data_IF_080284086880
#
_entry.id   IF_080284086880
#
_cell.length_a   1.000
_cell.length_b   1.000
_cell.length_c   1.000
_cell.angle_alpha   90.00
_cell.angle_beta   90.00
_cell.angle_gamma   90.00
#
_symmetry.space_group_name_H-M   'P 1'
#
loop_
_entity.id
_entity.type
_entity.pdbx_description
1 polymer ?
#
# COMPACT_ATOMS: atom_id res chain seq x y z
N UNK A 1 -18.18 -27.27 -15.07
CA UNK A 1 -18.63 -27.99 -13.68
C UNK A 1 -18.51 -28.69 -13.36
N UNK A 2 -17.43 -29.02 -12.84
CA UNK A 2 -17.02 -30.71 -11.75
C UNK A 2 -16.32 -31.43 -11.86
N UNK A 3 -15.55 -31.97 -13.10
CA UNK A 3 -14.52 -32.86 -13.52
C UNK A 3 -13.36 -32.40 -13.26
N UNK A 4 -12.59 -31.49 -12.84
CA UNK A 4 -11.01 -31.85 -12.37
C UNK A 4 -10.18 -31.79 -11.05
N UNK A 5 -11.25 -31.74 -10.15
CA UNK A 5 -10.93 -31.90 -8.66
C UNK A 5 -10.81 -33.56 -8.06
N UNK A 6 -10.59 -34.46 -8.74
CA UNK A 6 -10.30 -35.79 -8.29
C UNK A 6 -8.88 -36.32 -8.23
N UNK A 7 -8.27 -35.92 -6.91
CA UNK A 7 -6.83 -36.81 -6.99
C UNK A 7 -5.40 -36.43 -6.82
N UNK A 8 -5.49 -34.88 -6.17
CA UNK A 8 -4.13 -34.54 -5.98
C UNK A 8 -4.35 -34.08 -4.32
N UNK A 9 -3.60 -34.51 -3.55
CA UNK A 9 -3.72 -34.34 -2.12
C UNK A 9 -3.50 -32.65 -1.87
N UNK A 10 -4.63 -32.35 -0.74
CA UNK A 10 -4.81 -31.12 -0.18
C UNK A 10 -3.62 -30.85 0.56
N UNK A 11 -2.48 -31.03 0.49
CA UNK A 11 -1.07 -30.86 0.96
C UNK A 11 0.01 -30.25 0.45
N UNK A 12 -0.11 -29.82 -0.88
CA UNK A 12 1.24 -29.74 -1.76
C UNK A 12 0.45 -28.32 -3.10
N UNK A 13 -0.08 -27.73 -2.55
CA UNK A 13 -0.64 -26.33 -3.48
C UNK A 13 0.83 -25.03 -3.16
N UNK A 14 1.59 -25.27 -3.57
CA UNK A 14 2.60 -24.21 -3.82
C UNK A 14 1.72 -22.71 -3.69
N UNK A 15 2.14 -21.81 -3.98
CA UNK A 15 2.18 -20.42 -3.72
C UNK A 15 2.15 -20.28 -5.66
N UNK A 16 3.38 -21.00 -6.37
CA UNK A 16 3.50 -21.23 -7.75
C UNK A 16 2.57 -21.77 -8.55
N UNK A 17 2.24 -22.62 -7.87
CA UNK A 17 1.27 -23.44 -8.67
C UNK A 17 -0.20 -22.55 -8.68
N UNK A 18 -0.37 -21.89 -7.73
CA UNK A 18 -1.81 -21.14 -7.88
C UNK A 18 -1.67 -19.58 -8.59
N UNK A 19 -0.32 -19.25 -8.82
CA UNK A 19 -0.05 -18.23 -9.91
C UNK A 19 -0.29 -18.71 -11.50
N UNK A 20 0.29 -19.58 -11.41
CA UNK A 20 0.38 -21.03 -12.67
C UNK A 20 -0.98 -21.22 -13.18
N UNK A 21 -2.03 -21.57 -12.01
CA UNK A 21 -3.41 -21.74 -12.51
C UNK A 21 -4.14 -20.30 -12.86
N UNK A 22 -3.94 -19.42 -11.92
CA UNK A 22 -4.34 -17.97 -12.51
C UNK A 22 -3.92 -17.55 -13.92
N UNK A 23 -2.28 -17.81 -14.33
CA UNK A 23 -1.78 -17.38 -15.67
C UNK A 23 -2.64 -18.47 -16.85
N UNK A 24 -2.52 -19.98 -15.91
CA UNK A 24 -3.15 -20.60 -17.47
C UNK A 24 -4.55 -20.38 -17.63
N UNK A 25 -5.31 -19.90 -16.66
CA UNK A 25 -6.69 -19.14 -16.88
C UNK A 25 -6.96 -18.05 -17.62
N UNK A 26 -5.67 -17.10 -17.51
CA UNK A 26 -5.47 -16.09 -18.22
C UNK A 26 -5.47 -16.00 -19.76
N UNK A 27 -4.62 -16.95 -20.32
CA UNK A 27 -4.21 -17.51 -21.35
C UNK A 27 -5.34 -17.87 -22.01
N UNK A 28 -6.11 -18.56 -21.41
CA UNK A 28 -7.41 -19.22 -21.88
C UNK A 28 -8.79 -18.27 -22.56
N UNK A 29 -8.80 -17.55 -21.40
CA UNK A 29 -9.60 -16.76 -21.35
C UNK A 29 -9.87 -15.36 -22.00
N UNK A 30 -10.83 -15.67 -23.07
CA UNK A 30 -10.90 -14.41 -24.05
C UNK A 30 -11.89 -12.88 -23.55
N UNK A 31 -12.46 -13.54 -22.47
CA UNK A 31 -13.47 -12.28 -21.88
C UNK A 31 -13.36 -12.85 -20.41
N UNK A 32 -14.27 -11.91 -19.79
CA UNK A 32 -15.02 -12.07 -18.24
C UNK A 32 -15.56 -13.05 -18.40
N UNK A 33 -15.59 -13.65 -16.87
CA UNK A 33 -17.05 -14.38 -16.92
C UNK A 33 -18.23 -13.87 -16.40
N UNK A 34 -19.78 -14.24 -16.74
CA UNK A 34 -20.88 -13.52 -16.10
C UNK A 34 -20.92 -14.06 -15.16
N UNK A 35 -20.69 -14.89 -14.46
CA UNK A 35 -20.58 -15.39 -12.79
C UNK A 35 -19.35 -16.05 -12.16
N UNK A 36 -18.72 -15.89 -11.55
CA UNK A 36 -17.76 -16.38 -10.37
C UNK A 36 -17.09 -17.86 -10.65
N UNK A 37 -16.32 -17.85 -10.82
CA UNK A 37 -15.63 -19.49 -11.30
C UNK A 37 -14.32 -19.13 -10.77
N UNK A 38 -13.51 -18.40 -9.60
CA UNK A 38 -12.47 -18.39 -9.48
C UNK A 38 -12.40 -18.38 -7.76
N UNK A 39 -13.32 -18.25 -7.22
CA UNK A 39 -13.52 -18.24 -5.78
C UNK A 39 -12.48 -18.75 -4.98
N UNK A 40 -12.19 -19.96 -4.73
CA UNK A 40 -11.67 -21.71 -4.17
C UNK A 40 -10.20 -21.17 -4.42
N UNK A 41 -9.52 -20.83 -5.45
CA UNK A 41 -8.29 -20.50 -5.70
C UNK A 41 -7.45 -19.28 -5.05
N UNK A 42 -8.34 -18.36 -5.34
CA UNK A 42 -8.08 -17.03 -4.74
C UNK A 42 -7.86 -16.77 -3.52
N UNK A 43 -9.05 -18.08 -2.46
CA UNK A 43 -9.13 -18.34 -1.38
C UNK A 43 -7.92 -18.31 -0.69
N UNK A 44 -7.91 -19.48 -1.40
CA UNK A 44 -6.02 -20.24 -1.00
C UNK A 44 -5.28 -19.33 -1.23
N UNK A 45 -5.00 -18.83 -2.04
CA UNK A 45 -3.85 -17.67 -2.41
C UNK A 45 -3.70 -16.76 -1.69
N UNK A 46 -4.95 -16.23 -1.27
CA UNK A 46 -4.62 -15.26 -0.03
C UNK A 46 -4.48 -15.36 1.63
N UNK A 47 -4.54 -16.84 1.48
CA UNK A 47 -4.12 -17.59 2.61
C UNK A 47 -2.96 -17.81 3.16
N UNK A 48 -2.17 -18.30 1.71
CA UNK A 48 -0.92 -18.28 1.40
C UNK A 48 -0.11 -16.68 1.58
N UNK A 49 -0.72 -16.21 0.43
CA UNK A 49 0.08 -14.79 0.34
C UNK A 49 -0.18 -14.09 1.86
N UNK A 50 -0.96 -14.21 2.63
CA UNK A 50 -1.11 -13.53 3.92
C UNK A 50 0.14 -14.29 4.99
N UNK A 51 0.67 -15.40 4.91
CA UNK A 51 1.59 -16.16 5.54
C UNK A 51 2.47 -15.35 5.03
N UNK A 52 2.89 -16.03 3.90
CA UNK A 52 4.59 -16.03 2.88
C UNK A 52 4.82 -14.63 2.52
N UNK A 53 4.08 -14.14 2.02
CA UNK A 53 4.20 -12.64 1.09
C UNK A 53 4.34 -13.79 -0.26
N UNK A 54 4.53 -12.85 -0.79
CA UNK A 54 4.59 -12.94 -2.79
C UNK A 54 6.14 -12.35 -3.00
N UNK A 55 6.99 -13.58 -4.13
CA UNK A 55 8.20 -13.01 -4.31
C UNK A 55 7.81 -12.08 -5.43
N UNK A 56 9.18 -11.23 -6.09
CA UNK A 56 8.75 -10.55 -7.21
C UNK A 56 8.25 -11.19 -8.29
N UNK A 57 8.69 -12.60 -8.91
CA UNK A 57 8.19 -12.76 -10.06
C UNK A 57 6.62 -12.57 -9.86
N UNK A 58 6.16 -13.17 -8.18
CA UNK A 58 4.84 -13.66 -8.62
C UNK A 58 4.05 -12.42 -8.21
N UNK A 59 4.66 -11.56 -7.67
CA UNK A 59 3.61 -9.76 -7.41
C UNK A 59 3.58 -9.77 -9.36
N UNK A 60 4.64 -9.26 -10.18
CA UNK A 60 4.86 -9.13 -11.79
C UNK A 60 3.29 -10.32 -12.33
N UNK A 61 3.36 -11.62 -12.32
CA UNK A 61 2.93 -12.00 -12.79
C UNK A 61 1.11 -12.02 -12.34
N UNK A 62 0.84 -11.75 -11.19
CA UNK A 62 -0.25 -11.50 -10.90
C UNK A 62 -0.78 -10.02 -11.22
N UNK A 63 0.39 -9.02 -10.82
CA UNK A 63 -0.22 -8.00 -11.63
C UNK A 63 -0.60 -7.58 -13.47
N UNK A 64 0.35 -8.61 -14.05
CA UNK A 64 -0.20 -8.65 -15.34
C UNK A 64 -1.22 -9.49 -15.57
N UNK A 65 -1.77 -10.76 -14.55
CA UNK A 65 -3.08 -11.20 -14.96
C UNK A 65 -4.51 -9.86 -13.86
N UNK A 66 -3.95 -9.20 -13.27
CA UNK A 66 -4.93 -8.54 -12.77
C UNK A 66 -5.15 -7.09 -13.77
N UNK A 67 -4.28 -7.19 -14.69
CA UNK A 67 -4.51 -5.57 -15.73
C UNK A 67 -4.99 -6.78 -16.79
N UNK A 68 -4.94 -8.21 -17.29
CA UNK A 68 -5.59 -8.20 -18.37
C UNK A 68 -6.80 -7.89 -18.95
N UNK A 69 -7.89 -7.61 -18.04
CA UNK A 69 -9.27 -7.34 -18.46
C UNK A 69 -9.78 -8.82 -18.72
N UNK A 70 -9.39 -9.65 -18.46
CA UNK A 70 -9.87 -11.21 -18.63
C UNK A 70 -10.86 -12.00 -17.33
N UNK A 71 -10.95 -11.10 -16.47
CA UNK A 71 -11.17 -11.16 -14.79
C UNK A 71 -12.28 -10.32 -14.46
N UNK A 72 -13.25 -10.49 -13.65
CA UNK A 72 -14.13 -9.60 -13.04
C UNK A 72 -13.57 -8.62 -12.15
N UNK A 73 -14.00 -7.60 -12.13
CA UNK A 73 -13.89 -6.58 -11.32
C UNK A 73 -13.62 -6.83 -9.36
N UNK A 74 -14.88 -7.94 -9.31
CA UNK A 74 -14.84 -8.58 -7.82
C UNK A 74 -13.30 -9.29 -7.63
N UNK A 75 -12.90 -10.01 -8.33
CA UNK A 75 -11.75 -11.15 -8.65
C UNK A 75 -10.41 -10.59 -9.19
N UNK A 76 -10.59 -9.40 -9.11
CA UNK A 76 -9.27 -8.67 -9.61
C UNK A 76 -8.49 -7.77 -8.45
N UNK A 77 -10.06 -7.22 -7.69
CA UNK A 77 -10.11 -6.85 -6.44
C UNK A 77 -9.29 -8.00 -5.09
N UNK A 78 -9.69 -9.37 -5.31
CA UNK A 78 -9.12 -9.94 -4.87
C UNK A 78 -8.05 -9.93 -4.90
N UNK A 79 -7.34 -10.53 -6.27
CA UNK A 79 -5.93 -10.19 -6.60
C UNK A 79 -4.87 -9.27 -5.98
N UNK A 80 -5.61 -7.92 -5.98
CA UNK A 80 -5.05 -6.90 -5.53
C UNK A 80 -4.84 -7.32 -3.98
N UNK A 81 -6.01 -7.49 -3.22
CA UNK A 81 -5.80 -7.64 -1.67
C UNK A 81 -4.88 -9.12 -1.16
N UNK A 82 -4.32 -9.76 -2.57
CA UNK A 82 -3.34 -10.98 -2.10
C UNK A 82 -2.22 -10.29 -2.85
N UNK A 83 -1.85 -9.26 -2.92
CA UNK A 83 -0.13 -8.62 -3.53
C UNK A 83 0.57 -7.91 -2.35
N UNK A 84 1.02 -9.10 -1.28
CA UNK A 84 1.57 -8.72 -0.15
C UNK A 84 3.09 -8.47 -0.71
N UNK A 85 4.29 -7.81 -0.96
CA UNK A 85 5.06 -8.13 -1.49
C UNK A 85 6.27 -8.50 -0.09
N UNK A 86 7.34 -9.89 -0.52
CA UNK A 86 7.91 -10.46 0.47
C UNK A 86 9.07 -9.56 0.06
N UNK A 87 9.71 -10.00 -1.21
CA UNK A 87 10.83 -9.20 -1.40
C UNK A 87 10.68 -7.34 -2.18
N UNK A 88 11.32 -7.32 -2.96
CA UNK A 88 11.38 -6.02 -3.48
C UNK A 88 10.88 -5.97 -4.61
N UNK A 89 9.89 -5.09 -5.12
CA UNK A 89 9.13 -4.89 -6.49
C UNK A 89 9.34 -4.49 -7.70
N UNK A 90 9.71 -5.22 -9.09
CA UNK A 90 10.17 -4.53 -9.81
C UNK A 90 9.61 -3.40 -10.44
N UNK A 91 10.87 -2.29 -10.63
CA UNK A 91 10.44 -0.79 -11.38
C UNK A 91 9.39 -1.34 -12.77
N UNK A 92 10.05 -2.39 -13.26
CA UNK A 92 9.40 -2.78 -14.40
C UNK A 92 7.75 -3.27 -14.18
N UNK A 93 7.27 -3.68 -13.52
CA UNK A 93 5.88 -4.55 -13.16
C UNK A 93 5.29 -2.87 -12.90
N UNK A 94 6.44 -1.96 -12.14
CA UNK A 94 5.13 -0.37 -12.06
C UNK A 94 5.26 0.19 -13.36
N UNK A 95 6.17 -0.02 -13.94
CA UNK A 95 5.84 1.08 -15.38
C UNK A 95 5.20 0.13 -16.29
N UNK A 96 5.04 -1.19 -16.25
CA UNK A 96 3.69 -1.69 -16.67
C UNK A 96 2.34 -1.93 -16.19
N UNK A 97 2.42 -1.38 -15.02
CA UNK A 97 0.81 -1.26 -14.43
C UNK A 97 0.56 0.16 -14.78
N UNK A 98 1.58 0.90 -15.06
CA UNK A 98 1.13 2.57 -14.51
C UNK A 98 0.88 2.01 -16.43
N UNK A 99 1.31 1.94 -17.44
CA UNK A 99 0.80 2.08 -18.53
C UNK A 99 -0.26 2.08 -19.14
N UNK A 100 -0.31 0.35 -18.37
CA UNK A 100 -1.77 0.16 -18.47
C UNK A 100 -3.03 0.66 -17.69
N UNK A 101 -2.91 1.39 -16.99
CA UNK A 101 -3.70 2.29 -16.37
C UNK A 101 -3.60 3.94 -17.36
N UNK A 102 -2.15 3.92 -18.03
CA UNK A 102 -2.53 5.50 -19.00
C UNK A 102 -3.54 4.84 -20.32
N UNK A 103 -3.42 3.52 -20.30
CA UNK A 103 -4.09 2.88 -21.41
C UNK A 103 -5.63 3.26 -21.97
N UNK A 104 -6.47 3.21 -20.58
CA UNK A 104 -7.64 3.45 -20.10
C UNK A 104 -7.82 2.11 -20.09
N UNK A 105 -7.50 1.19 -20.08
CA UNK A 105 -7.23 -0.61 -20.02
C UNK A 105 -8.23 -0.92 -18.79
N UNK A 106 -8.57 -0.40 -17.99
CA UNK A 106 -8.76 -0.26 -16.42
C UNK A 106 -9.70 0.33 -15.66
N UNK A 107 -10.68 -0.23 -15.54
CA UNK A 107 -11.76 0.66 -14.63
C UNK A 107 -10.85 1.43 -13.26
N UNK A 108 -11.59 2.58 -13.47
CA UNK A 108 -11.44 3.46 -12.16
C UNK A 108 -11.60 2.69 -10.70
N UNK A 109 -12.35 2.38 -10.65
CA UNK A 109 -11.88 1.54 -9.12
C UNK A 109 -11.23 0.57 -8.89
N UNK A 110 -10.78 0.05 -9.96
CA UNK A 110 -9.54 -1.07 -10.01
C UNK A 110 -8.52 -0.19 -9.99
N UNK A 111 -8.33 0.89 -11.13
CA UNK A 111 -7.43 2.10 -10.53
C UNK A 111 -7.00 2.50 -9.44
N UNK A 112 -8.04 2.76 -8.86
CA UNK A 112 -8.32 3.58 -7.54
C UNK A 112 -7.19 1.86 -6.55
N UNK A 113 -7.47 0.91 -6.55
CA UNK A 113 -7.09 -0.30 -6.04
C UNK A 113 -5.67 -0.42 -5.58
N UNK A 114 -5.35 -0.34 -7.32
CA UNK A 114 -4.06 -0.44 -7.42
C UNK A 114 -2.67 0.82 -7.01
N UNK A 115 -3.54 2.24 -7.64
CA UNK A 115 -2.65 3.10 -6.68
C UNK A 115 -2.99 2.92 -5.27
N UNK A 116 -3.69 2.55 -4.37
CA UNK A 116 -3.22 2.17 -2.67
C UNK A 116 -2.15 1.31 -2.46
N UNK A 117 -2.80 -0.03 -3.28
CA UNK A 117 -1.62 -0.78 -3.22
C UNK A 117 -0.04 -0.55 -3.65
N UNK A 118 0.21 0.85 -5.17
CA UNK A 118 1.56 0.99 -4.99
C UNK A 118 1.88 2.26 -4.08
N UNK A 119 0.84 2.83 -3.22
CA UNK A 119 1.13 3.49 -2.63
C UNK A 119 2.03 3.01 -1.64
N UNK A 120 1.31 1.63 -0.92
CA UNK A 120 2.05 1.15 0.24
C UNK A 120 3.11 0.52 -0.42
N UNK A 121 3.48 -0.22 -1.82
CA UNK A 121 4.67 -0.81 -1.94
C UNK A 121 5.48 0.00 -2.29
N UNK A 122 5.68 1.79 -2.95
CA UNK A 122 6.67 2.52 -3.00
C UNK A 122 8.10 2.39 -2.42
N UNK A 123 8.05 1.81 -1.21
CA UNK A 123 9.50 1.95 -0.78
C UNK A 123 10.03 0.77 -1.37
N UNK A 124 9.68 -0.45 -1.73
CA UNK A 124 10.06 -1.78 -1.77
C UNK A 124 10.43 -1.54 -3.54
N UNK A 125 10.62 -0.70 -4.44
CA UNK A 125 10.53 -0.56 -5.46
C UNK A 125 12.32 -0.25 -5.70
N UNK A 126 13.03 -1.52 -6.02
CA UNK A 126 14.58 -1.69 -6.64
C UNK A 126 14.75 -0.38 -7.23
N UNK A 127 14.15 -0.08 -8.24
CA UNK A 127 14.83 0.98 -8.76
C UNK A 127 13.69 2.55 -8.87
N UNK A 128 13.87 3.63 -7.39
CA UNK A 128 12.88 4.62 -7.67
C UNK A 128 13.13 5.41 -9.26
N UNK A 129 14.08 5.37 -9.80
CA UNK A 129 14.83 6.36 -10.74
C UNK A 129 13.97 6.15 -11.94
N UNK A 130 14.09 5.01 -12.21
CA UNK A 130 13.24 4.39 -13.67
C UNK A 130 11.64 4.41 -12.94
N UNK A 131 10.92 4.95 -11.74
CA UNK A 131 9.30 5.07 -11.95
C UNK A 131 9.71 6.44 -11.61
N UNK A 132 10.41 7.25 -11.41
CA UNK A 132 10.64 8.55 -11.30
C UNK A 132 10.41 9.38 -12.75
N UNK A 133 10.93 8.44 -13.40
CA UNK A 133 10.49 9.16 -14.74
C UNK A 133 9.63 8.83 -15.46
N UNK A 134 8.33 8.46 -14.57
CA UNK A 134 6.60 8.74 -14.65
C UNK A 134 6.19 9.76 -14.04
N UNK A 135 6.86 10.39 -13.42
CA UNK A 135 6.45 11.58 -12.73
C UNK A 135 5.53 12.45 -13.40
N UNK A 136 5.77 12.55 -14.33
CA UNK A 136 5.07 13.73 -15.64
C UNK A 136 3.75 13.27 -16.00
N UNK A 137 3.60 11.36 -16.25
CA UNK A 137 2.64 10.86 -16.34
C UNK A 137 1.70 10.79 -15.53
N UNK A 138 1.90 10.49 -14.41
CA UNK A 138 0.99 10.62 -13.11
C UNK A 138 0.83 12.02 -12.76
N UNK A 139 1.45 13.00 -12.95
CA UNK A 139 0.75 14.28 -12.55
C UNK A 139 -0.15 14.47 -13.80
N UNK A 140 -0.41 13.87 -14.68
CA UNK A 140 -2.06 13.98 -15.56
C UNK A 140 -3.06 13.84 -14.99
N UNK A 141 -2.41 12.82 -14.16
CA UNK A 141 -4.23 11.67 -13.27
C UNK A 141 -4.57 13.05 -12.15
N UNK A 142 -3.85 13.69 -12.15
CA UNK A 142 -4.62 14.83 -11.26
C UNK A 142 -5.90 15.19 -11.78
N UNK A 143 -6.37 15.46 -12.95
CA UNK A 143 -7.30 15.75 -13.35
C UNK A 143 -8.79 15.03 -13.03
N UNK A 144 -8.82 13.67 -12.67
CA UNK A 144 -9.67 12.58 -12.19
C UNK A 144 -9.82 12.74 -10.73
N UNK A 145 -10.80 13.07 -10.49
CA UNK A 145 -11.09 13.30 -9.05
C UNK A 145 -11.18 12.06 -8.20
N UNK A 146 -11.53 10.99 -8.83
CA UNK A 146 -11.57 9.81 -7.68
C UNK A 146 -9.78 9.16 -7.67
N UNK A 147 -8.96 9.71 -8.81
CA UNK A 147 -7.94 9.11 -8.43
C UNK A 147 -6.92 10.21 -7.70
N UNK A 148 -7.41 11.75 -7.72
CA UNK A 148 -6.98 12.96 -7.10
C UNK A 148 -5.76 12.45 -5.98
N UNK A 149 -6.80 12.04 -4.84
CA UNK A 149 -6.30 11.51 -3.90
C UNK A 149 -5.62 10.95 -3.25
N UNK A 150 -5.25 9.32 -4.49
CA UNK A 150 -4.20 8.54 -4.44
C UNK A 150 -2.85 9.06 -5.47
N UNK A 151 -3.48 9.82 -6.56
CA UNK A 151 -2.29 10.45 -6.99
C UNK A 151 -1.52 10.94 -5.84
N UNK A 152 -2.01 12.22 -5.45
CA UNK A 152 -1.53 13.58 -4.98
C UNK A 152 -0.43 12.56 -3.68
N UNK A 153 -0.88 11.52 -3.32
CA UNK A 153 -0.08 11.08 -2.06
C UNK A 153 1.19 10.57 -2.64
N UNK A 154 1.00 9.60 -4.02
CA UNK A 154 1.74 9.24 -4.50
C UNK A 154 2.75 9.91 -5.18
N UNK A 155 2.84 10.80 -5.44
CA UNK A 155 3.75 11.83 -5.96
C UNK A 155 4.24 12.40 -5.00
N UNK A 156 3.29 12.90 -3.26
CA UNK A 156 4.42 13.02 -2.38
C UNK A 156 5.56 12.32 -1.96
N UNK A 157 5.32 11.43 -2.21
CA UNK A 157 6.36 10.05 -1.94
C UNK A 157 7.72 10.30 -3.30
N UNK A 158 7.09 10.54 -4.67
CA UNK A 158 8.22 10.79 -5.72
C UNK A 158 8.72 12.24 -5.29
N UNK A 159 7.79 13.34 -5.10
CA UNK A 159 8.77 14.56 -5.27
C UNK A 159 9.88 15.12 -4.88
N UNK A 160 10.91 15.20 -5.94
CA UNK A 160 12.38 15.96 -5.43
C UNK A 160 12.13 17.56 -5.92
N UNK A 161 13.28 17.92 -5.18
CA UNK A 161 13.04 19.51 -5.52
C UNK A 161 13.55 19.88 -7.14
N UNK A 162 13.96 19.18 -7.78
CA UNK A 162 13.93 19.38 -9.47
C UNK A 162 12.72 19.17 -10.11
N UNK A 163 11.56 18.20 -9.28
CA UNK A 163 10.22 18.26 -9.73
C UNK A 163 9.09 19.53 -9.93
N UNK A 164 9.68 20.13 -8.63
CA UNK A 164 8.96 21.39 -8.22
C UNK A 164 8.96 22.79 -9.37
N UNK A 165 8.02 22.40 -10.74
CA UNK A 165 8.37 23.49 -11.54
C UNK A 165 6.99 24.33 -11.72
N UNK A 166 7.43 25.49 -12.32
CA UNK A 166 6.04 26.50 -12.09
C UNK A 166 5.07 26.31 -12.82
N UNK A 167 4.76 25.42 -13.89
CA UNK A 167 3.89 24.97 -14.41
C UNK A 167 2.85 23.68 -13.82
N UNK A 168 3.27 22.85 -13.22
CA UNK A 168 3.04 21.98 -12.02
C UNK A 168 2.22 22.72 -11.04
N UNK A 169 2.94 23.59 -10.46
CA UNK A 169 2.75 24.35 -8.88
C UNK A 169 1.14 25.53 -9.66
N UNK A 170 0.63 25.80 -10.72
CA UNK A 170 0.09 26.46 -11.47
C UNK A 170 -1.48 25.56 -11.49
N UNK A 171 -1.01 24.47 -12.05
CA UNK A 171 -1.78 23.05 -12.04
C UNK A 171 -2.22 23.08 -10.63
N UNK A 172 -1.78 22.84 -9.70
CA UNK A 172 -2.20 22.24 -8.66
C UNK A 172 -3.06 23.60 -7.84
N UNK A 173 -2.95 24.62 -8.10
CA UNK A 173 -3.52 25.61 -7.81
C UNK A 173 -5.14 26.25 -8.44
N UNK A 174 -4.55 25.87 -9.60
CA UNK A 174 -6.03 25.88 -10.36
C UNK A 174 -6.82 24.78 -10.06
N UNK A 175 -6.39 23.76 -9.58
CA UNK A 175 -7.18 22.09 -9.35
C UNK A 175 -7.90 22.79 -7.98
N UNK A 176 -7.08 23.48 -7.00
CA UNK A 176 -7.64 23.68 -5.44
C UNK A 176 -8.83 25.13 -5.44
N UNK A 177 -8.37 25.89 -6.50
CA UNK A 177 -9.39 26.74 -6.70
C UNK A 177 -10.62 26.06 -7.23
N UNK A 178 -10.39 24.95 -8.25
CA UNK A 178 -11.89 24.57 -9.13
C UNK A 178 -12.39 22.94 -7.87
N UNK A 179 -11.87 22.86 -7.13
CA UNK A 179 -12.26 21.85 -6.52
C UNK A 179 -12.70 22.47 -4.70
N UNK A 180 -12.12 23.31 -4.28
CA UNK A 180 -12.18 23.89 -3.08
C UNK A 180 -11.06 23.14 -1.89
N UNK A 181 -10.78 23.63 -0.93
CA UNK A 181 -9.53 23.21 -0.15
C UNK A 181 -9.53 21.82 0.45
N UNK A 182 -9.29 20.90 -0.66
CA UNK A 182 -8.63 19.55 -0.40
C UNK A 182 -7.08 19.17 0.42
N UNK A 183 -7.48 18.73 1.49
CA UNK A 183 -6.49 18.26 2.34
C UNK A 183 -4.97 17.83 1.17
N UNK A 184 -5.23 16.41 0.41
CA UNK A 184 -4.43 16.06 -0.25
C UNK A 184 -3.64 16.93 -1.48
N UNK A 185 -4.00 18.15 -2.17
CA UNK A 185 -3.96 19.52 -2.70
C UNK A 185 -2.82 20.17 -2.03
N UNK A 186 -3.71 20.82 -0.98
CA UNK A 186 -2.62 21.21 0.55
C UNK A 186 -1.03 21.09 0.78
N UNK A 187 -1.67 19.40 0.90
CA UNK A 187 -0.45 18.47 1.44
C UNK A 187 0.83 18.77 0.36
N UNK A 188 0.43 18.37 -0.84
CA UNK A 188 1.50 18.50 -2.18
C UNK A 188 2.14 19.83 -2.40
N UNK A 189 0.89 20.92 -2.03
CA UNK A 189 1.31 22.38 -2.25
C UNK A 189 2.54 22.95 -1.53
N UNK A 190 1.97 22.38 0.03
CA UNK A 190 3.10 22.41 1.65
C UNK A 190 4.65 21.84 1.08
N UNK A 191 4.64 20.69 0.69
CA UNK A 191 5.93 20.03 -0.08
C UNK A 191 6.54 20.63 -1.10
N UNK A 192 5.57 21.12 -1.83
CA UNK A 192 6.53 21.86 -3.21
C UNK A 192 7.14 23.20 -2.55
N UNK A 193 6.25 23.58 -1.63
CA UNK A 193 6.68 25.26 -0.58
C UNK A 193 8.23 24.60 -0.15
N UNK A 194 8.11 23.25 0.72
CA UNK A 194 9.19 23.30 1.52
C UNK A 194 10.61 23.22 0.25
N UNK A 195 10.23 22.43 -0.39
CA UNK A 195 11.40 22.22 -1.55
C UNK A 195 11.93 23.41 -2.23
N UNK A 196 10.84 24.31 -3.04
CA UNK A 196 11.33 25.53 -3.68
C UNK A 196 10.36 26.54 -2.92
N UNK A 197 10.77 26.91 -1.53
CA UNK A 197 10.20 28.25 -1.35
C UNK A 197 10.15 29.59 -2.16
N UNK A 198 11.28 30.05 -2.86
CA UNK A 198 10.67 30.80 -3.89
C UNK A 198 10.50 30.68 -5.01
N UNK A 199 9.71 29.48 -5.05
CA UNK A 199 8.69 29.32 -6.45
C UNK A 199 7.27 29.21 -6.04
N UNK A 200 7.19 28.79 -4.66
CA UNK A 200 5.68 29.17 -4.08
C UNK A 200 5.59 30.66 -3.28
N UNK A 201 5.73 31.55 -3.91
CA UNK A 201 4.97 32.89 -3.61
C UNK A 201 3.59 33.36 -2.83
N UNK A 202 2.97 31.93 -3.53
CA UNK A 202 1.29 31.80 -2.64
C UNK A 202 1.42 31.52 -1.01
N UNK A 203 0.47 32.60 -0.53
CA UNK A 203 0.06 31.80 0.84
C UNK A 203 -0.89 30.74 0.55
N UNK A 204 -0.51 29.63 0.65
CA UNK A 204 -0.74 28.19 0.82
C UNK A 204 -1.17 28.46 2.08
N UNK A 205 -2.96 27.98 2.01
CA UNK A 205 -3.72 27.82 3.14
C UNK A 205 -3.06 26.90 4.16
N UNK A 206 -2.73 27.22 5.42
CA UNK A 206 -2.17 26.43 7.00
C UNK A 206 -3.30 25.84 6.97
N UNK A 207 -2.89 24.09 7.18
CA UNK A 207 -3.74 23.48 7.56
C UNK A 207 -3.26 23.09 9.11
N UNK A 208 -3.96 23.53 10.19
CA UNK A 208 -4.21 24.03 11.60
C UNK A 208 -3.85 22.65 11.73
N UNK A 209 -3.17 22.00 12.44
CA UNK A 209 -2.46 20.97 12.94
C UNK A 209 -1.95 19.92 12.08
N UNK A 210 -0.82 19.37 12.07
CA UNK A 210 -0.05 17.51 11.32
C UNK A 210 0.42 17.84 9.85
N UNK A 211 1.41 18.76 10.12
CA UNK A 211 2.74 18.38 9.02
C UNK A 211 3.13 17.07 9.23
N UNK A 212 3.31 17.07 10.54
CA UNK A 212 4.23 15.38 11.18
C UNK A 212 3.47 14.42 10.90
N UNK A 213 2.09 14.59 10.47
CA UNK A 213 0.99 13.12 10.16
C UNK A 213 1.16 12.37 8.78
N UNK A 214 1.26 13.85 8.18
CA UNK A 214 1.60 13.42 6.28
C UNK A 214 2.39 12.03 5.90
N UNK A 215 2.97 11.36 6.92
CA UNK A 215 3.63 10.17 7.07
C UNK A 215 2.56 9.33 7.81
N UNK A 216 2.43 8.30 6.45
CA UNK A 216 1.94 7.31 5.93
C UNK A 216 0.31 6.87 6.67
N UNK A 217 0.24 7.41 7.91
CA UNK A 217 -1.06 7.12 9.44
C UNK A 217 -2.26 7.48 9.03
N UNK A 218 -2.16 9.45 8.24
CA UNK A 218 -3.30 10.07 8.60
C UNK A 218 -4.13 10.07 7.83
N UNK A 219 -3.88 9.37 6.51
CA UNK A 219 -4.76 10.02 5.42
C UNK A 219 -5.51 8.22 5.20
N UNK A 220 -5.07 6.77 6.20
CA UNK A 220 -5.33 6.01 6.50
C UNK A 220 -6.13 5.79 7.53
N UNK A 221 -6.22 6.72 8.06
CA UNK A 221 -6.78 6.77 9.55
C UNK A 221 -7.85 7.32 9.35
N UNK A 222 -8.07 8.62 8.78
CA UNK A 222 -9.05 9.94 8.08
C UNK A 222 -9.46 9.17 6.70
N UNK A 223 -9.60 8.12 5.59
CA UNK A 223 -10.11 8.19 5.17
C UNK A 223 -10.88 6.68 5.51
N UNK A 224 -10.56 6.06 6.22
CA UNK A 224 -10.98 4.47 7.19
C UNK A 224 -12.13 5.21 8.15
N UNK A 225 -12.20 6.24 8.85
CA UNK A 225 -13.49 6.93 9.66
C UNK A 225 -14.15 7.02 8.50
N UNK A 226 -13.92 7.70 7.31
CA UNK A 226 -15.04 8.08 6.22
C UNK A 226 -15.75 7.15 5.20
N UNK A 227 -14.76 5.60 4.92
CA UNK A 227 -15.00 4.70 4.79
C UNK A 227 -15.70 3.37 5.48
N UNK A 228 -15.45 3.92 6.59
CA UNK A 228 -15.93 2.99 8.31
C UNK A 228 -17.06 2.51 8.27
N UNK A 229 -17.59 1.49 7.32
CA UNK A 229 -18.98 0.64 7.20
C UNK A 229 -18.70 -0.55 6.21
N UNK A 230 -17.16 -0.72 5.15
CA UNK A 230 -17.18 -1.73 4.35
C UNK A 230 -15.97 -2.41 4.67
N UNK A 231 -15.29 -2.41 5.00
CA UNK A 231 -13.76 -3.74 4.62
C UNK A 231 -12.72 -3.29 6.02
N UNK A 232 -13.09 -3.85 7.21
CA UNK A 232 -11.93 -4.53 8.18
C UNK A 232 -10.79 -5.09 7.62
N UNK A 233 -11.29 -5.76 6.38
CA UNK A 233 -9.92 -6.68 5.53
C UNK A 233 -9.23 -5.56 5.19
N UNK A 234 -9.60 -4.51 5.02
CA UNK A 234 -8.36 -3.48 4.47
C UNK A 234 -7.27 -2.73 5.40
N UNK A 235 -7.82 -2.91 6.88
CA UNK A 235 -7.28 -2.36 8.01
C UNK A 235 -5.82 -3.74 8.43
N UNK A 236 -6.83 -4.83 8.46
CA UNK A 236 -5.85 -6.16 8.17
C UNK A 236 -4.80 -6.33 7.65
N UNK A 237 -5.29 -6.31 6.43
CA UNK A 237 -4.07 -6.35 4.89
C UNK A 237 -2.86 -5.19 5.31
N UNK A 238 -3.30 -3.94 5.86
CA UNK A 238 -1.97 -2.84 6.02
C UNK A 238 -1.57 -3.43 7.40
N UNK A 239 -1.88 -3.54 7.82
CA UNK A 239 -1.14 -4.43 9.37
C UNK A 239 -0.09 -5.32 9.29
N UNK A 240 -0.66 -6.23 8.65
CA UNK A 240 0.17 -7.72 8.09
C UNK A 240 1.07 -6.98 7.16
N UNK A 241 0.86 -6.48 6.16
CA UNK A 241 2.02 -5.42 5.76
C UNK A 241 2.98 -5.33 6.51
N UNK A 242 2.44 -4.32 7.26
CA UNK A 242 3.35 -3.65 8.42
C UNK A 242 4.47 -4.77 9.24
N UNK A 243 3.79 -5.93 9.38
CA UNK A 243 4.36 -6.93 9.96
C UNK A 243 5.40 -7.92 9.61
N UNK A 244 5.08 -8.04 8.31
CA UNK A 244 5.95 -8.67 7.39
C UNK A 244 7.04 -7.63 7.13
N UNK A 245 6.70 -6.12 6.84
CA UNK A 245 7.99 -5.30 6.85
C UNK A 245 9.06 -5.28 7.62
N UNK A 246 8.16 -5.22 9.04
CA UNK A 246 8.62 -4.91 10.52
C UNK A 246 10.00 -6.30 10.52
N UNK A 247 9.15 -7.51 10.19
CA UNK A 247 10.54 -8.76 10.22
C UNK A 247 11.34 -8.84 9.45
N UNK A 248 11.45 -8.59 7.94
CA UNK A 248 12.07 -8.07 7.22
C UNK A 248 13.04 -7.13 7.34
N UNK A 249 12.77 -5.98 7.90
CA UNK A 249 13.93 -5.08 8.80
C UNK A 249 14.71 -5.85 10.01
N UNK A 250 14.44 -6.34 10.85
CA UNK A 250 14.71 -7.00 11.69
C UNK A 250 15.98 -7.91 11.32
N UNK A 251 15.52 -8.76 10.18
CA UNK A 251 16.23 -9.53 9.53
C UNK A 251 17.83 -8.73 8.61
N UNK A 252 17.30 -8.13 8.19
CA UNK A 252 18.06 -7.40 7.61
C UNK A 252 19.42 -6.56 8.21
N UNK A 253 18.62 -5.70 9.50
CA UNK A 253 19.83 -5.27 10.32
C UNK A 253 21.27 -6.02 10.32
N UNK A 254 22.32 -5.67 10.50
CA UNK A 254 23.63 -5.48 10.86
C UNK A 254 23.95 -6.45 12.09
N UNK A 255 24.44 -7.19 12.23
CA UNK A 255 24.66 -8.17 13.60
C UNK A 255 24.70 -7.09 15.23
N UNK A 256 25.18 -6.18 14.84
CA UNK A 256 25.56 -5.04 15.98
C UNK A 256 24.68 -4.26 16.45
N UNK A 257 23.18 -4.18 15.73
CA UNK A 257 21.97 -3.89 15.92
C UNK A 257 21.14 -4.43 16.45
N UNK A 258 21.21 -5.97 16.32
CA UNK A 258 20.54 -6.77 16.41
C UNK A 258 19.85 -6.80 17.83
N UNK A 259 21.25 -7.16 18.55
CA UNK A 259 21.19 -7.20 20.45
C UNK A 259 21.05 -5.90 21.12
N UNK A 260 20.94 -4.63 20.16
CA UNK A 260 20.70 -3.60 20.81
C UNK A 260 19.22 -3.26 21.01
N UNK A 261 18.44 -3.76 20.19
CA UNK A 261 16.78 -4.16 20.24
C UNK A 261 16.43 -4.87 21.00
N UNK A 262 17.25 -6.03 21.06
CA UNK A 262 16.29 -7.47 21.80
C UNK A 262 16.80 -6.79 23.36
N UNK A 263 18.03 -6.40 24.02
CA UNK A 263 18.31 -6.11 24.51
C UNK A 263 17.09 -4.81 24.72
N UNK A 264 16.92 -3.46 24.69
CA UNK A 264 15.99 -2.52 25.19
C UNK A 264 14.97 -3.22 25.30
N UNK A 265 14.17 -4.33 24.78
CA UNK A 265 12.99 -5.24 24.88
C UNK A 265 13.36 -5.89 26.16
N UNK A 266 14.16 -6.23 26.46
CA UNK A 266 14.34 -6.63 27.82
C UNK A 266 14.36 -6.27 29.41
N UNK A 267 15.27 -5.01 28.88
CA UNK A 267 15.35 -3.94 30.12
C UNK A 267 13.99 -3.42 30.65
N UNK A 268 13.16 -3.10 29.46
CA UNK A 268 12.13 -2.78 29.73
C UNK A 268 10.81 -3.78 30.42
N UNK A 269 11.16 -5.07 30.08
CA UNK A 269 10.14 -6.03 31.08
C UNK A 269 10.85 -5.92 32.26
N UNK A 270 12.34 -6.03 32.42
CA UNK A 270 12.59 -6.35 34.05
C UNK A 270 12.01 -4.92 35.03
N UNK A 271 12.40 -3.59 34.37
CA UNK A 271 11.89 -2.08 34.82
C UNK A 271 10.07 -2.21 35.29
N UNK A 272 9.06 -2.99 34.94
CA UNK A 272 8.06 -3.27 34.98
C UNK A 272 7.40 -4.18 35.62
N UNK A 273 8.46 -5.26 36.28
CA UNK A 273 8.16 -6.04 37.01
C UNK A 273 8.22 -5.94 38.48
N UNK A 274 9.41 -4.68 38.73
CA UNK A 274 9.84 -4.26 40.13
C UNK A 274 8.87 -3.02 40.47
N UNK A 275 8.11 -2.60 39.61
CA UNK A 275 7.12 -1.54 39.89
C UNK A 275 6.03 -2.20 40.60
N UNK A 276 5.37 -3.32 40.25
CA UNK A 276 4.49 -4.15 40.68
C UNK A 276 4.25 -5.18 41.78
N UNK A 277 5.64 -4.69 42.64
CA UNK A 277 5.77 -5.36 43.92
C UNK A 277 5.89 -5.11 45.26
N UNK A 278 5.44 -3.87 45.13
CA UNK A 278 5.62 -2.55 46.32
C UNK A 278 4.24 -2.15 46.85
N UNK A 279 3.11 -2.62 46.34
CA UNK A 279 1.74 -1.84 46.20
C UNK A 279 0.95 -3.08 46.79
N UNK A 280 1.17 -3.97 48.06
CA UNK A 280 0.10 -4.86 48.98
C UNK A 280 0.81 -5.04 50.14
N UNK A 281 0.94 -4.30 51.37
CA UNK A 281 0.96 -4.69 52.38
C UNK A 281 0.98 -3.28 53.40
N UNK A 282 -0.35 -2.52 53.45
CA UNK A 282 -0.71 -2.08 54.95
C UNK A 282 -2.30 -2.25 55.15
N UNK A 283 -2.59 -3.15 55.90
CA UNK A 283 -3.08 -3.12 56.78
C UNK A 283 -3.18 -3.63 58.12
N UNK A 284 -3.26 -2.97 59.11
CA UNK A 284 -3.78 -3.15 60.38
C UNK A 284 -2.69 -2.75 61.88
N UNK A 285 -2.85 -2.29 62.53
CA UNK A 285 -2.62 -2.23 63.74
C UNK A 285 -1.56 -1.53 64.73
N UNK A 286 -1.78 0.06 65.20
CA UNK A 286 -2.16 -0.46 66.69
C UNK A 286 -2.71 0.80 67.22
N UNK A 287 -3.95 1.07 68.25
CA UNK A 287 -4.13 1.66 69.21
C UNK A 287 -3.21 2.44 70.40
N UNK A 288 -3.10 2.78 70.37
CA UNK A 288 -2.94 4.20 71.87
C UNK A 288 -3.63 5.27 71.45
#
# INVERSE_FOLDING_TARGET
MDELIEGEDQDDLTLNKLVDILEKEDAVRKKPPVRGDGSSVLVILKDKANEEGLTEEQVTRLVQVGTSKKFTDAVVNQIIKCLIPRDDVTADCVVDLISKMCANKINVNIQVSFLKWLIMVYEWINDKEKVHCLYGMIFLFLDNDALCPYICHLLYSMTRKEDVKPFRLRKLLDLLGKVGQQAHLIGLLSLYKVHAPHVVSVNIPKIKKDIKHFSKKVLLEKEEKRLGSRDEQTCAFLLRCICIICIRLIRNMPPKKRNIATEKTASRIEDKSDVIAEDSHTSDQNDE
#
